data_IF_382402875249
#
_entry.id   IF_382402875249
#
_cell.length_a   1.000
_cell.length_b   1.000
_cell.length_c   1.000
_cell.angle_alpha   90.00
_cell.angle_beta   90.00
_cell.angle_gamma   90.00
#
_symmetry.space_group_name_H-M   'P 1'
#
loop_
_entity.id
_entity.type
_entity.pdbx_description
1 polymer ?
#
# COMPACT_ATOMS: atom_id res chain seq x y z
N UNK A 1 -6.90 10.39 20.95
CA UNK A 1 -6.58 8.42 20.61
C UNK A 1 -6.80 8.96 18.78
N UNK A 2 -5.23 9.14 18.30
CA UNK A 2 -5.45 9.27 16.97
C UNK A 2 -4.20 7.98 16.30
N UNK A 3 -3.27 7.96 17.59
CA UNK A 3 -1.70 6.88 17.11
C UNK A 3 -2.08 5.37 17.09
N UNK A 4 -3.32 5.07 17.84
CA UNK A 4 -3.34 3.17 17.98
C UNK A 4 -3.71 3.34 16.35
N UNK A 5 -4.66 3.68 15.68
CA UNK A 5 -5.09 3.44 14.26
C UNK A 5 -4.06 3.63 13.21
N UNK A 6 -2.95 4.33 13.48
CA UNK A 6 -1.66 4.85 12.18
C UNK A 6 -1.13 3.57 11.79
N UNK A 7 -0.40 3.24 13.58
CA UNK A 7 0.62 1.61 13.21
C UNK A 7 -0.55 1.06 13.01
N UNK A 8 -1.52 0.46 13.02
CA UNK A 8 -2.40 -0.68 13.03
C UNK A 8 -2.62 -0.90 11.57
N UNK A 9 -2.98 0.26 10.52
CA UNK A 9 -3.16 0.44 9.35
C UNK A 9 -1.87 -0.07 8.21
N UNK A 10 -0.83 0.47 8.54
CA UNK A 10 0.55 0.24 7.87
C UNK A 10 0.86 -1.32 8.23
N UNK A 11 0.79 -2.12 9.31
CA UNK A 11 0.89 -3.19 9.98
C UNK A 11 -0.29 -4.23 9.11
N UNK A 12 -1.30 -3.80 8.92
CA UNK A 12 -2.50 -5.00 8.10
C UNK A 12 -2.09 -4.86 6.57
N UNK A 13 -1.72 -3.40 5.62
CA UNK A 13 -1.00 -3.44 4.44
C UNK A 13 0.16 -4.27 4.58
N UNK A 14 0.95 -4.24 5.37
CA UNK A 14 2.16 -5.10 4.97
C UNK A 14 1.59 -6.78 5.40
N UNK A 15 0.98 -7.18 6.20
CA UNK A 15 -0.12 -8.88 6.53
C UNK A 15 -0.71 -9.19 4.89
N UNK A 16 -1.00 -7.91 4.90
CA UNK A 16 -1.90 -8.60 3.01
C UNK A 16 -1.13 -8.76 1.95
N UNK A 17 0.33 -7.70 1.75
CA UNK A 17 1.02 -8.22 0.92
C UNK A 17 1.97 -9.21 0.26
N UNK A 18 1.91 -9.62 2.13
CA UNK A 18 3.03 -10.84 3.13
C UNK A 18 2.33 -12.32 2.35
N UNK A 19 1.18 -12.07 1.93
CA UNK A 19 0.52 -13.32 1.59
C UNK A 19 0.74 -13.87 0.23
N UNK A 20 1.34 -12.62 -0.67
CA UNK A 20 1.22 -13.00 -2.26
C UNK A 20 2.80 -12.84 -2.42
N UNK A 21 3.73 -12.02 -1.54
CA UNK A 21 5.04 -11.36 -1.93
C UNK A 21 5.66 -11.76 -0.71
N UNK A 22 7.17 -11.57 -0.88
CA UNK A 22 7.80 -11.78 0.22
C UNK A 22 8.11 -10.40 0.40
N UNK A 23 8.01 -9.77 1.89
CA UNK A 23 8.75 -8.44 2.30
C UNK A 23 10.26 -8.50 2.89
N UNK A 24 10.89 -7.54 2.47
CA UNK A 24 12.40 -7.49 2.87
C UNK A 24 12.46 -5.75 3.30
N UNK A 25 13.62 -5.72 3.99
CA UNK A 25 13.83 -4.14 4.05
C UNK A 25 12.83 -3.08 5.00
N UNK A 26 12.17 -3.85 5.72
CA UNK A 26 10.80 -2.75 6.36
C UNK A 26 11.67 -1.86 6.98
N UNK A 27 11.12 -0.26 6.55
CA UNK A 27 11.36 0.85 7.45
C UNK A 27 9.92 1.81 7.62
N UNK A 28 10.02 2.97 8.40
CA UNK A 28 8.69 4.02 8.45
C UNK A 28 8.83 4.37 7.27
N UNK A 29 9.48 4.56 6.05
CA UNK A 29 9.10 5.23 4.59
C UNK A 29 8.50 4.19 3.95
N UNK A 30 8.48 2.97 4.06
CA UNK A 30 7.87 1.84 2.96
C UNK A 30 8.74 0.07 3.41
N UNK A 31 8.81 -0.63 2.18
CA UNK A 31 8.96 -1.53 2.15
C UNK A 31 9.37 -2.16 0.57
N UNK A 32 10.38 -3.30 0.76
CA UNK A 32 10.53 -4.08 -0.77
C UNK A 32 9.68 -5.47 -1.16
N UNK A 33 8.87 -5.03 -1.71
CA UNK A 33 7.95 -6.35 -2.41
C UNK A 33 8.88 -7.22 -3.42
N UNK A 34 9.24 -8.63 -2.85
CA UNK A 34 10.22 -9.29 -3.72
C UNK A 34 9.30 -10.08 -4.20
N UNK A 35 9.17 -10.87 -5.62
CA UNK A 35 8.23 -11.35 -6.67
C UNK A 35 8.73 -12.77 -7.37
N UNK A 36 8.42 -13.72 -7.08
CA UNK A 36 8.35 -15.06 -8.37
C UNK A 36 9.11 -14.24 -9.07
N UNK A 37 10.24 -14.44 -10.13
CA UNK A 37 10.29 -14.17 -11.64
C UNK A 37 10.26 -12.98 -11.71
N UNK A 38 10.10 -12.03 -11.29
CA UNK A 38 10.31 -10.68 -11.14
C UNK A 38 11.39 -9.60 -10.76
N UNK A 39 11.66 -8.43 -11.13
CA UNK A 39 12.72 -7.15 -10.14
C UNK A 39 11.78 -6.68 -8.74
N UNK A 40 12.63 -6.91 -7.77
CA UNK A 40 11.51 -6.50 -6.34
C UNK A 40 11.21 -4.74 -6.90
N UNK A 41 10.34 -4.75 -6.05
CA UNK A 41 9.52 -3.26 -6.21
C UNK A 41 9.39 -2.41 -4.95
N UNK A 42 10.16 -1.01 -4.85
CA UNK A 42 9.66 -0.35 -4.01
C UNK A 42 8.38 0.25 -3.48
N UNK A 43 7.81 -0.32 -2.89
CA UNK A 43 6.77 0.30 -1.98
C UNK A 43 7.16 1.37 -0.84
N UNK A 44 6.75 2.72 -0.88
CA UNK A 44 7.00 3.91 -0.25
C UNK A 44 5.50 4.17 0.31
N UNK A 45 4.90 3.48 1.70
CA UNK A 45 4.18 3.61 2.51
C UNK A 45 3.72 4.05 3.77
N UNK A 46 4.61 5.36 3.95
CA UNK A 46 4.78 5.96 5.09
C UNK A 46 2.99 5.73 6.00
N UNK A 47 3.38 5.86 7.35
CA UNK A 47 2.04 5.13 8.32
C UNK A 47 1.24 6.20 8.23
N UNK A 48 1.10 7.45 7.61
CA UNK A 48 0.45 9.11 7.65
C UNK A 48 -0.38 8.26 5.81
N UNK A 49 0.42 8.40 5.39
CA UNK A 49 -0.07 8.19 4.15
C UNK A 49 -1.31 6.88 3.56
N UNK A 50 -0.80 6.06 4.63
CA UNK A 50 -1.56 4.62 4.42
C UNK A 50 -2.94 5.17 5.37
N UNK A 51 -2.82 5.82 6.24
CA UNK A 51 -4.24 5.67 7.26
C UNK A 51 -4.67 7.11 5.90
N UNK A 52 -4.46 8.24 5.54
CA UNK A 52 -5.08 8.84 4.66
C UNK A 52 -5.94 8.58 3.97
N UNK A 53 -5.09 7.27 2.99
CA UNK A 53 -5.38 6.34 1.71
C UNK A 53 -6.94 5.94 2.42
N UNK A 54 -6.38 5.39 3.71
CA UNK A 54 -7.59 4.24 4.04
C UNK A 54 -8.93 5.32 4.35
N UNK A 55 -8.66 6.09 4.92
CA UNK A 55 -9.53 6.99 5.39
C UNK A 55 -10.68 7.15 4.37
N UNK A 56 -9.84 7.59 3.07
CA UNK A 56 -10.40 8.25 1.88
C UNK A 56 -11.43 7.40 0.79
N UNK A 57 -10.34 6.07 1.18
CA UNK A 57 -11.26 4.67 0.39
C UNK A 57 -12.56 4.24 1.36
N UNK A 58 -12.15 4.53 3.18
CA UNK A 58 -13.45 3.29 3.70
C UNK A 58 -14.57 4.04 3.25
N UNK A 59 -15.03 5.31 2.31
CA UNK A 59 -16.52 5.71 1.88
C UNK A 59 -16.62 4.45 1.21
N UNK A 60 -15.99 4.14 0.29
CA UNK A 60 -16.23 2.95 -1.06
C UNK A 60 -15.96 1.94 -0.60
N UNK A 61 -14.88 1.28 0.71
CA UNK A 61 -15.04 -0.03 1.53
C UNK A 61 -15.97 0.16 1.85
N UNK A 62 -16.66 0.48 2.81
CA UNK A 62 -18.02 0.42 3.26
C UNK A 62 -19.00 0.35 2.73
N UNK A 63 -19.34 1.49 1.23
CA UNK A 63 -20.01 0.88 0.40
C UNK A 63 -20.29 -0.39 0.12
N UNK A 64 -18.91 -1.20 -0.23
CA UNK A 64 -19.16 -2.60 -0.70
C UNK A 64 -18.94 -3.50 0.41
N UNK A 65 -18.84 -3.34 1.50
CA UNK A 65 -19.45 -4.30 2.64
C UNK A 65 -21.04 -3.74 2.85
N UNK A 66 -21.68 -2.87 2.63
CA UNK A 66 -23.19 -2.94 2.94
C UNK A 66 -22.93 -2.26 4.46
N UNK A 67 -22.12 -2.15 4.97
CA UNK A 67 -22.36 -1.93 6.44
C UNK A 67 -22.56 0.05 6.51
N UNK A 68 -23.35 0.65 6.61
CA UNK A 68 -23.79 2.00 6.52
C UNK A 68 -23.69 2.41 8.05
N UNK A 69 -22.60 2.34 9.28
CA UNK A 69 -22.46 2.88 10.23
C UNK A 69 -20.80 2.95 10.54
N UNK A 70 -21.20 4.00 11.63
CA UNK A 70 -19.20 4.54 11.63
C UNK A 70 -18.00 3.67 12.42
N UNK A 71 -18.10 2.45 12.01
CA UNK A 71 -17.52 1.35 12.54
C UNK A 71 -16.38 1.47 12.13
N UNK A 72 -15.35 1.27 13.30
CA UNK A 72 -13.96 1.23 12.86
C UNK A 72 -12.98 0.10 11.45
N UNK A 73 -14.22 -0.91 11.31
CA UNK A 73 -13.92 -2.18 10.43
C UNK A 73 -13.76 -1.01 8.89
N UNK A 74 -14.36 -0.43 8.49
CA UNK A 74 -14.26 0.25 7.57
C UNK A 74 -12.79 0.97 7.07
N UNK A 75 -12.02 1.64 7.60
CA UNK A 75 -10.44 1.70 7.57
C UNK A 75 -9.59 0.54 7.53
N UNK A 76 -9.74 -0.53 8.44
CA UNK A 76 -9.26 -1.94 7.94
C UNK A 76 -9.24 -2.54 6.66
N UNK A 77 -10.89 -2.49 6.42
CA UNK A 77 -11.21 -3.05 5.27
C UNK A 77 -10.84 -2.14 3.91
N UNK A 78 -10.66 -0.69 4.15
CA UNK A 78 -9.65 0.12 3.45
C UNK A 78 -8.41 -0.19 2.58
N UNK A 79 -7.88 -0.20 4.39
CA UNK A 79 -6.13 -0.88 4.02
C UNK A 79 -6.25 -2.44 2.94
N UNK A 80 -6.73 -3.35 3.32
CA UNK A 80 -6.89 -4.58 2.79
C UNK A 80 -7.65 -4.40 1.40
N UNK A 81 -8.39 -3.79 1.02
CA UNK A 81 -8.77 -2.91 -0.70
C UNK A 81 -7.02 -2.26 -1.55
N UNK A 82 -6.51 -1.77 -0.27
CA UNK A 82 -5.37 -1.09 -1.04
C UNK A 82 -4.12 -1.75 -1.56
N UNK A 83 -4.22 -2.94 -0.14
CA UNK A 83 -3.07 -3.93 -0.73
C UNK A 83 -3.29 -4.72 -1.58
N UNK A 84 -4.60 -5.32 -2.03
CA UNK A 84 -4.73 -5.35 -3.13
C UNK A 84 -4.70 -4.33 -4.83
N UNK A 85 -4.95 -3.50 -4.39
CA UNK A 85 -5.06 -2.18 -5.78
C UNK A 85 -3.35 -2.33 -6.00
N UNK A 86 -2.64 -2.51 -4.76
CA UNK A 86 -0.90 -2.42 -5.25
C UNK A 86 -0.25 -3.40 -5.90
N UNK A 87 -0.83 -5.06 -5.61
CA UNK A 87 -0.80 -6.26 -6.12
C UNK A 87 -0.97 -6.41 -7.89
N UNK A 88 -2.34 -5.56 -7.77
CA UNK A 88 -2.90 -5.53 -9.26
C UNK A 88 -2.36 -4.49 -10.45
N UNK A 89 -1.65 -3.60 -9.67
CA UNK A 89 -0.79 -2.56 -10.03
C UNK A 89 0.10 -3.08 -10.53
N UNK A 90 0.86 -4.04 -9.58
CA UNK A 90 2.32 -4.55 -9.91
C UNK A 90 2.06 -6.15 -10.75
N UNK A 91 1.03 -6.57 -10.86
CA UNK A 91 0.55 -7.10 -11.93
C UNK A 91 0.59 -6.54 -13.03
N UNK A 92 0.19 -5.54 -13.67
CA UNK A 92 -0.34 -4.68 -15.10
C UNK A 92 0.71 -4.25 -15.25
N UNK A 93 2.02 -4.12 -14.22
CA UNK A 93 3.11 -3.43 -14.73
C UNK A 93 4.31 -4.18 -14.26
N UNK A 94 4.96 -5.07 -15.01
CA UNK A 94 5.62 -5.71 -15.04
C UNK A 94 7.45 -5.23 -14.66
N UNK A 95 7.36 -3.51 -15.41
CA UNK A 95 8.57 -2.65 -15.55
C UNK A 95 8.67 -1.73 -13.95
N UNK A 96 7.31 -2.16 -13.15
CA UNK A 96 7.04 -1.39 -11.98
C UNK A 96 8.66 -1.44 -10.95
N UNK A 97 9.16 -0.11 -10.74
CA UNK A 97 10.14 -0.33 -9.66
C UNK A 97 10.15 0.14 -8.39
N UNK A 98 8.69 0.94 -8.39
CA UNK A 98 8.36 2.04 -7.20
C UNK A 98 7.01 1.99 -7.59
N UNK A 99 6.18 1.95 -6.20
CA UNK A 99 4.98 2.31 -6.13
C UNK A 99 4.85 2.88 -4.56
N UNK A 100 4.35 4.49 -4.81
CA UNK A 100 3.68 5.13 -3.93
C UNK A 100 2.74 5.73 -3.33
N UNK A 101 2.55 4.88 -2.05
CA UNK A 101 1.20 5.13 -1.28
C UNK A 101 0.81 6.59 -1.26
N UNK A 102 -0.38 7.37 -1.87
CA UNK A 102 -0.31 8.82 -1.32
C UNK A 102 -1.48 8.98 -0.47
N UNK A 103 -1.74 9.84 0.15
CA UNK A 103 -3.20 10.73 0.80
C UNK A 103 -4.67 10.54 -0.35
N UNK A 104 -4.20 10.62 -1.57
CA UNK A 104 -5.15 10.78 -2.78
C UNK A 104 -4.82 9.57 -4.04
N UNK A 105 -4.63 8.60 -3.56
CA UNK A 105 -3.76 7.20 -4.91
C UNK A 105 -2.48 6.58 -4.76
N UNK A 106 -2.36 5.85 -5.51
CA UNK A 106 -1.01 4.73 -5.73
C UNK A 106 -0.34 6.12 -6.95
N UNK A 107 0.97 6.00 -7.06
CA UNK A 107 1.65 6.49 -7.99
C UNK A 107 2.88 5.53 -7.95
N UNK A 108 3.20 5.01 -9.86
CA UNK A 108 4.28 4.46 -9.73
C UNK A 108 5.22 5.25 -10.38
N UNK A 109 6.57 4.86 -10.16
CA UNK A 109 7.73 5.44 -10.41
C UNK A 109 8.93 4.46 -11.37
N UNK A 110 9.99 4.96 -11.87
CA UNK A 110 10.90 4.16 -12.30
C UNK A 110 11.92 4.03 -11.19
N UNK A 111 12.64 3.19 -10.55
CA UNK A 111 13.68 2.65 -10.16
C UNK A 111 14.66 4.04 -10.28
N UNK A 112 15.69 3.98 -9.10
CA UNK A 112 16.77 5.23 -9.05
C UNK A 112 16.96 5.37 -10.71
N UNK A 113 16.53 5.94 -11.73
CA UNK A 113 17.16 6.38 -12.99
C UNK A 113 18.61 6.92 -12.42
N UNK A 114 19.86 5.70 -12.91
CA UNK A 114 20.95 6.14 -12.64
C UNK A 114 21.29 6.85 -14.11
N UNK A 115 21.10 7.85 -13.80
CA UNK A 115 21.61 9.22 -14.68
C UNK A 115 22.92 8.97 -14.22
N UNK A 116 23.99 8.03 -14.61
CA UNK A 116 25.22 8.34 -15.30
C UNK A 116 25.17 8.14 -16.18
N UNK A 117 25.17 9.06 -17.30
CA UNK A 117 25.65 9.47 -18.45
C UNK A 117 25.98 11.29 -18.37
N UNK A 118 26.89 11.32 -18.62
CA UNK A 118 27.30 12.52 -18.96
C UNK A 118 27.77 13.95 -18.18
#
# INVERSE_FOLDING_TARGET
MHEEEVVSHRKKLEATLSEAFRLDNVDDQGFLLSRPGGPPVQVMASEEDVAAMARMMAADALLALGEIDDDPSGGMAAVGLLGIHVEELIASQPTVAVVRVTPTGLKTGDGPTNRTAQ
#
